data_IF_131861402641
#
_entry.id   IF_131861402641
#
_cell.length_a   1.000
_cell.length_b   1.000
_cell.length_c   1.000
_cell.angle_alpha   90.00
_cell.angle_beta   90.00
_cell.angle_gamma   90.00
#
_symmetry.space_group_name_H-M   'P 1'
#
loop_
_entity.id
_entity.type
_entity.pdbx_description
1 polymer ?
#
# COMPACT_ATOMS: atom_id res chain seq x y z
N UNK A 1 -27.51 -28.03 -23.88
CA UNK A 1 -25.91 -28.20 -23.32
C UNK A 1 -25.81 -27.84 -22.01
N UNK A 2 -25.28 -29.34 -21.28
CA UNK A 2 -25.92 -29.34 -20.42
C UNK A 2 -24.82 -28.73 -19.74
N UNK A 3 -24.48 -27.39 -18.36
CA UNK A 3 -23.00 -27.10 -17.75
C UNK A 3 -23.66 -28.20 -16.36
N UNK A 4 -22.84 -29.23 -16.54
CA UNK A 4 -22.79 -30.00 -15.56
C UNK A 4 -21.71 -29.82 -14.15
N UNK A 5 -22.31 -29.95 -13.43
CA UNK A 5 -22.30 -29.01 -11.64
C UNK A 5 -21.12 -28.93 -11.74
N UNK A 6 -19.87 -29.69 -12.09
CA UNK A 6 -18.45 -29.76 -11.93
C UNK A 6 -18.04 -28.58 -12.82
N UNK A 7 -18.44 -28.16 -13.92
CA UNK A 7 -18.01 -27.14 -14.82
C UNK A 7 -18.49 -25.55 -13.88
N UNK A 8 -19.44 -25.52 -13.31
CA UNK A 8 -19.99 -24.75 -12.98
C UNK A 8 -18.98 -24.44 -11.10
N UNK A 9 -18.53 -25.35 -11.24
CA UNK A 9 -17.77 -25.16 -9.46
C UNK A 9 -16.26 -24.60 -9.73
N UNK A 10 -15.88 -25.47 -11.01
CA UNK A 10 -14.63 -24.96 -11.50
C UNK A 10 -14.57 -23.58 -12.19
N UNK A 11 -15.43 -23.27 -12.75
CA UNK A 11 -15.86 -21.36 -12.68
C UNK A 11 -15.59 -20.39 -11.45
N UNK A 12 -16.58 -21.01 -10.36
CA UNK A 12 -17.10 -20.26 -9.73
C UNK A 12 -15.87 -20.19 -8.83
N UNK A 13 -14.50 -21.59 -8.62
CA UNK A 13 -13.34 -21.44 -7.79
C UNK A 13 -12.55 -20.12 -8.41
N UNK A 14 -12.29 -20.35 -10.03
CA UNK A 14 -11.37 -19.54 -10.66
C UNK A 14 -11.99 -18.21 -10.95
N UNK A 15 -13.01 -18.01 -10.51
CA UNK A 15 -13.62 -16.29 -9.87
C UNK A 15 -13.49 -16.00 -9.17
N UNK A 16 -13.48 -16.69 -7.96
CA UNK A 16 -13.57 -16.40 -6.70
C UNK A 16 -11.85 -16.30 -6.70
N UNK A 17 -11.14 -16.81 -6.90
CA UNK A 17 -9.39 -16.74 -7.38
C UNK A 17 -9.19 -15.73 -7.74
N UNK A 18 -9.93 -15.61 -8.94
CA UNK A 18 -9.26 -13.71 -9.49
C UNK A 18 -10.27 -12.95 -8.78
N UNK A 19 -10.98 -12.73 -8.13
CA UNK A 19 -11.47 -11.82 -6.89
C UNK A 19 -10.74 -11.67 -6.19
N UNK A 20 -10.57 -12.66 -5.60
CA UNK A 20 -9.29 -12.70 -4.43
C UNK A 20 -7.89 -12.25 -4.48
N UNK A 21 -7.74 -12.43 -6.09
CA UNK A 21 -6.44 -11.98 -6.56
C UNK A 21 -6.20 -10.75 -6.89
N UNK A 22 -7.46 -9.84 -6.94
CA UNK A 22 -7.98 -8.57 -6.94
C UNK A 22 -7.36 -7.97 -5.55
N UNK A 23 -8.24 -8.54 -4.39
CA UNK A 23 -8.18 -7.63 -2.92
C UNK A 23 -6.53 -8.06 -2.50
N UNK A 24 -5.50 -8.14 -3.17
CA UNK A 24 -4.44 -8.65 -2.85
C UNK A 24 -3.61 -6.91 -1.90
N UNK A 25 -3.41 -7.21 -1.14
CA UNK A 25 -3.01 -6.15 0.00
C UNK A 25 -1.47 -5.81 -0.81
N UNK A 26 -1.12 -5.06 -0.71
CA UNK A 26 0.35 -4.75 -1.50
C UNK A 26 1.68 -4.41 -0.70
N UNK A 27 2.42 -5.28 -0.43
CA UNK A 27 3.44 -5.40 0.92
C UNK A 27 4.68 -4.05 0.15
N UNK A 28 4.80 -2.83 0.84
CA UNK A 28 5.34 -1.68 0.88
C UNK A 28 7.47 -1.83 1.00
N UNK A 29 7.93 -1.49 -0.47
CA UNK A 29 9.11 -1.86 0.07
C UNK A 29 9.45 -0.33 0.64
N UNK A 30 10.91 0.01 0.85
CA UNK A 30 11.77 1.03 1.18
C UNK A 30 13.16 1.39 0.75
N UNK A 31 13.37 2.10 -0.25
CA UNK A 31 14.51 2.96 -0.38
C UNK A 31 14.73 4.35 0.48
N UNK A 32 16.06 4.47 0.43
CA UNK A 32 16.63 6.13 0.42
C UNK A 32 17.58 6.35 -0.66
N UNK A 33 17.61 7.12 -1.18
CA UNK A 33 18.67 7.85 -2.17
C UNK A 33 18.43 9.14 -1.75
N UNK A 34 20.14 9.89 -1.42
CA UNK A 34 20.66 10.98 -0.95
C UNK A 34 19.47 10.97 0.59
N UNK A 35 19.05 12.77 0.45
CA UNK A 35 18.40 13.16 1.47
C UNK A 35 16.53 12.78 0.86
N UNK A 36 16.27 11.61 0.11
CA UNK A 36 15.16 11.14 -0.36
C UNK A 36 14.50 9.92 0.05
N UNK A 37 13.05 9.82 0.42
CA UNK A 37 12.71 8.51 0.65
C UNK A 37 11.82 8.20 -0.09
N UNK A 38 11.94 6.93 -0.55
CA UNK A 38 11.39 6.40 -1.46
C UNK A 38 10.23 5.09 -0.73
N UNK A 39 9.00 4.99 -1.47
CA UNK A 39 7.99 3.65 -1.05
C UNK A 39 7.92 2.93 -2.36
N UNK A 40 8.24 1.90 -2.63
CA UNK A 40 8.24 0.86 -3.93
C UNK A 40 6.79 0.05 -3.82
N UNK A 41 6.23 0.17 -4.55
CA UNK A 41 5.03 -1.19 -4.95
C UNK A 41 5.39 -2.31 -6.17
N UNK A 42 5.19 -3.42 -5.93
CA UNK A 42 5.39 -4.32 -7.24
C UNK A 42 4.04 -4.93 -7.84
N UNK A 43 3.75 -5.13 -9.05
CA UNK A 43 2.58 -5.58 -9.74
C UNK A 43 2.94 -6.02 -10.76
N UNK A 44 2.06 -7.36 -10.99
CA UNK A 44 2.86 -8.27 -12.06
C UNK A 44 2.10 -8.27 -13.14
N UNK A 45 1.44 -7.10 -13.07
CA UNK A 45 0.18 -6.78 -14.22
C UNK A 45 0.75 -5.51 -14.76
N UNK A 46 0.83 -5.99 -16.04
CA UNK A 46 1.29 -4.61 -17.04
C UNK A 46 0.19 -3.75 -17.15
N UNK A 47 -1.38 -4.56 -17.34
CA UNK A 47 -2.47 -3.97 -17.83
C UNK A 47 -3.10 -2.95 -16.32
N UNK A 48 -2.86 -3.21 -15.37
CA UNK A 48 -2.90 -2.00 -14.33
C UNK A 48 -2.57 -0.51 -14.67
N UNK A 49 -3.11 0.52 -15.36
CA UNK A 49 -3.13 1.70 -15.21
C UNK A 49 -3.80 2.27 -14.07
N UNK A 50 -3.38 3.07 -13.36
CA UNK A 50 -3.48 3.86 -12.03
C UNK A 50 -3.07 5.27 -12.48
N UNK A 51 -4.28 6.10 -12.23
CA UNK A 51 -4.39 7.22 -12.79
C UNK A 51 -4.40 8.46 -11.86
N UNK A 52 -4.32 8.21 -10.07
CA UNK A 52 -4.22 8.67 -9.27
C UNK A 52 -3.32 7.67 -8.16
N UNK A 53 -2.38 8.27 -7.46
CA UNK A 53 -2.25 7.63 -6.07
C UNK A 53 -1.80 8.56 -5.27
N UNK A 54 -2.31 8.57 -3.79
CA UNK A 54 -2.36 9.23 -2.50
C UNK A 54 -1.60 8.68 -1.34
N UNK A 55 -0.85 9.09 -0.83
CA UNK A 55 -0.66 8.83 0.42
C UNK A 55 -1.82 8.80 1.84
N UNK A 56 -2.34 7.70 1.81
CA UNK A 56 -3.38 8.27 3.31
C UNK A 56 -2.49 8.15 4.68
N UNK A 57 -2.51 9.06 5.51
CA UNK A 57 -2.61 9.22 7.05
C UNK A 57 -3.54 9.12 7.62
N UNK A 58 -3.12 7.98 8.86
CA UNK A 58 -5.10 7.74 9.35
C UNK A 58 -4.80 8.80 10.52
N UNK A 59 -5.81 9.24 11.37
CA UNK A 59 -6.09 9.63 12.13
C UNK A 59 -5.41 9.18 13.52
N UNK A 60 -4.65 10.85 13.94
CA UNK A 60 -4.06 10.55 15.61
C UNK A 60 -5.28 11.07 16.40
N UNK A 61 -5.58 10.11 17.01
CA UNK A 61 -6.89 10.48 18.12
C UNK A 61 -6.57 11.32 18.98
N UNK A 62 -5.20 11.34 19.45
CA UNK A 62 -4.64 12.32 20.26
C UNK A 62 -3.95 13.76 20.39
N UNK A 63 -4.03 13.93 18.45
CA UNK A 63 -3.65 15.18 18.50
C UNK A 63 -4.74 16.17 17.64
N UNK A 64 -6.03 15.74 17.39
CA UNK A 64 -7.02 16.80 16.72
C UNK A 64 -6.81 16.85 15.89
N UNK A 65 -5.83 15.94 14.71
CA UNK A 65 -5.60 16.04 13.42
C UNK A 65 -6.08 14.84 12.31
N UNK A 66 -7.48 15.18 11.63
CA UNK A 66 -8.62 14.10 11.12
C UNK A 66 -7.59 13.26 9.86
N UNK A 67 -7.90 12.86 9.67
CA UNK A 67 -7.15 11.96 7.82
C UNK A 67 -7.18 12.92 6.86
N UNK A 68 -6.01 12.64 6.63
CA UNK A 68 -5.59 13.43 5.53
C UNK A 68 -4.98 12.68 4.38
N UNK A 69 -5.16 13.08 2.97
CA UNK A 69 -4.39 12.75 1.90
C UNK A 69 -3.24 13.60 1.11
N UNK A 70 -2.56 12.69 0.81
CA UNK A 70 -1.53 13.75 0.26
C UNK A 70 -0.96 13.37 -1.20
N UNK A 71 -1.10 13.76 -2.46
CA UNK A 71 -0.84 13.86 -3.95
C UNK A 71 0.64 13.69 -3.65
N UNK A 72 1.61 12.56 -4.39
CA UNK A 72 3.20 12.56 -4.01
C UNK A 72 3.25 12.01 -5.45
N UNK A 73 4.04 12.72 -5.98
CA UNK A 73 5.56 11.86 -7.40
C UNK A 73 5.63 10.68 -7.48
N UNK A 74 5.03 10.34 -8.41
CA UNK A 74 5.41 8.60 -8.82
C UNK A 74 6.11 8.80 -9.92
N UNK A 75 6.76 7.76 -9.93
CA UNK A 75 7.43 7.19 -11.34
C UNK A 75 7.12 5.66 -11.58
N UNK A 76 6.60 4.79 -12.73
CA UNK A 76 6.51 3.90 -13.12
C UNK A 76 7.67 3.10 -13.37
N UNK A 77 8.85 2.08 -13.30
CA UNK A 77 9.17 1.15 -14.27
C UNK A 77 8.73 0.43 -14.29
N UNK A 78 9.09 -0.43 -15.95
CA UNK A 78 8.65 -1.79 -16.34
C UNK A 78 10.02 -3.13 -16.05
N UNK A 79 9.36 -3.65 -15.34
CA UNK A 79 10.43 -4.59 -14.88
C UNK A 79 9.85 -6.11 -16.23
N UNK A 80 10.62 -7.43 -16.32
CA UNK A 80 9.85 -8.42 -17.03
C UNK A 80 8.79 -9.32 -15.77
N UNK A 81 8.96 -8.68 -14.64
CA UNK A 81 8.01 -9.80 -14.38
C UNK A 81 6.72 -8.59 -13.44
N UNK A 82 6.81 -7.49 -14.40
CA UNK A 82 5.92 -6.60 -13.79
C UNK A 82 6.41 -4.98 -13.82
N UNK A 83 5.55 -4.45 -13.09
CA UNK A 83 5.50 -2.97 -13.31
C UNK A 83 5.81 -2.60 -11.45
N UNK A 84 7.04 -2.03 -11.45
CA UNK A 84 7.19 -1.25 -10.05
C UNK A 84 7.28 0.43 -10.30
N UNK A 85 6.15 0.80 -8.75
CA UNK A 85 5.92 2.38 -8.80
C UNK A 85 6.49 2.74 -7.11
N UNK A 86 7.55 3.50 -8.06
CA UNK A 86 8.37 4.35 -6.75
C UNK A 86 7.65 5.60 -6.42
N UNK A 87 7.34 5.70 -5.24
CA UNK A 87 6.25 7.31 -4.70
C UNK A 87 7.70 7.89 -4.12
N UNK A 88 7.83 9.08 -3.96
CA UNK A 88 8.39 10.09 -3.49
C UNK A 88 7.47 10.51 -1.96
N UNK A 89 7.68 9.85 -1.02
CA UNK A 89 7.50 10.17 0.43
C UNK A 89 8.42 11.01 1.19
N UNK A 90 9.11 11.83 0.74
CA UNK A 90 10.33 12.88 1.62
C UNK A 90 9.70 13.65 2.30
N UNK A 91 8.43 14.28 1.21
CA UNK A 91 7.69 15.30 2.43
C UNK A 91 6.57 15.07 3.25
N UNK A 92 6.83 13.68 3.81
CA UNK A 92 5.73 13.42 4.94
C UNK A 92 6.27 13.79 5.96
N UNK A 93 5.47 14.25 7.23
CA UNK A 93 5.69 14.18 8.40
C UNK A 93 6.63 12.94 9.21
N UNK A 94 7.27 13.20 9.62
CA UNK A 94 8.54 12.15 10.44
C UNK A 94 8.49 12.20 11.66
N UNK A 95 8.34 13.44 12.69
CA UNK A 95 8.23 13.54 13.95
C UNK A 95 7.12 12.93 14.87
N UNK A 96 6.02 12.52 14.07
CA UNK A 96 5.36 11.64 14.81
C UNK A 96 5.03 10.33 14.15
N UNK A 97 4.49 9.53 15.08
CA UNK A 97 4.14 7.70 14.94
C UNK A 97 2.84 8.11 13.71
N UNK A 98 2.75 8.37 13.16
CA UNK A 98 1.84 8.30 11.97
C UNK A 98 1.58 7.44 11.13
N UNK A 99 0.64 6.81 10.92
CA UNK A 99 0.82 5.44 9.97
C UNK A 99 0.07 5.75 8.30
N UNK A 100 0.85 5.67 7.59
CA UNK A 100 0.55 5.75 6.30
C UNK A 100 0.13 4.81 5.56
N UNK A 101 -0.33 4.89 4.36
CA UNK A 101 -0.87 4.03 3.42
C UNK A 101 -0.91 4.53 1.96
N UNK A 102 -0.57 3.70 0.94
CA UNK A 102 -0.74 3.97 -0.57
C UNK A 102 -1.80 3.45 -1.00
N UNK A 103 -2.62 4.68 -1.62
CA UNK A 103 -3.80 4.56 -1.96
C UNK A 103 -3.63 4.65 -3.21
N UNK A 104 -4.40 3.48 -4.27
CA UNK A 104 -4.21 3.38 -5.90
C UNK A 104 -5.59 3.96 -6.37
N UNK A 105 -5.85 4.65 -6.85
CA UNK A 105 -7.05 4.90 -8.02
C UNK A 105 -7.02 4.71 -9.43
N UNK A 106 -8.40 4.03 -9.68
CA UNK A 106 -8.40 4.12 -11.37
C UNK A 106 -9.93 4.52 -11.36
N UNK A 107 -9.84 5.59 -12.31
CA UNK A 107 -11.27 6.08 -12.52
C UNK A 107 -12.12 6.56 -11.36
N UNK A 108 -11.59 7.59 -10.65
CA UNK A 108 -11.83 7.32 -9.40
C UNK A 108 -12.24 6.66 -8.36
N UNK A 109 -12.13 4.96 -8.52
CA UNK A 109 -12.56 3.91 -7.73
C UNK A 109 -11.29 4.04 -7.40
N UNK A 110 -11.16 3.41 -5.79
CA UNK A 110 -9.98 2.99 -5.12
C UNK A 110 -9.88 1.51 -5.41
N UNK A 111 -9.01 1.34 -6.16
CA UNK A 111 -9.05 -0.42 -6.42
C UNK A 111 -7.61 -1.20 -5.46
N UNK A 112 -6.70 -0.45 -5.29
CA UNK A 112 -5.57 -1.08 -4.30
C UNK A 112 -5.41 -0.13 -3.32
N UNK A 113 -4.89 -0.69 -1.69
CA UNK A 113 -4.21 -0.19 -0.94
C UNK A 113 -2.75 -0.68 -0.24
N UNK A 114 -1.93 -0.17 -0.36
CA UNK A 114 -0.59 -0.95 0.87
C UNK A 114 -1.04 -1.26 2.62
N UNK A 115 -0.15 -2.24 2.50
CA UNK A 115 0.21 -2.48 3.69
C UNK A 115 0.46 -1.06 4.76
N UNK A 116 -0.14 -0.77 5.75
CA UNK A 116 0.69 0.44 6.41
C UNK A 116 2.42 0.54 6.80
N UNK A 117 2.23 1.50 7.09
CA UNK A 117 3.76 1.88 7.22
C UNK A 117 4.47 3.03 8.14
N UNK A 118 5.85 3.11 8.83
CA UNK A 118 5.95 4.25 9.42
C UNK A 118 6.93 4.87 9.43
N UNK A 119 7.50 6.30 9.94
CA UNK A 119 9.31 6.44 9.54
C UNK A 119 9.48 5.97 11.05
N UNK A 120 11.06 5.41 10.98
CA UNK A 120 11.69 5.58 11.64
C UNK A 120 13.02 5.51 12.07
N UNK A 121 12.99 6.67 12.74
CA UNK A 121 14.33 7.69 13.20
C UNK A 121 15.54 6.64 13.84
N UNK A 122 15.56 5.40 14.35
CA UNK A 122 16.75 4.86 14.86
C UNK A 122 17.51 4.00 13.26
N UNK A 123 16.51 3.80 12.30
CA UNK A 123 17.20 3.42 11.34
C UNK A 123 16.96 4.10 9.58
N UNK A 124 16.56 5.18 10.57
CA UNK A 124 16.57 6.83 9.04
C UNK A 124 15.89 6.14 8.23
N UNK A 125 14.80 5.11 8.27
CA UNK A 125 14.06 5.07 7.24
C UNK A 125 12.35 4.43 7.37
N UNK A 126 11.86 4.40 6.50
CA UNK A 126 10.04 3.67 6.34
C UNK A 126 10.17 2.19 6.65
N UNK A 127 9.43 1.80 7.82
CA UNK A 127 9.03 0.26 7.67
C UNK A 127 7.79 0.23 7.46
N UNK A 128 7.57 -1.06 7.26
CA UNK A 128 6.25 -1.47 7.16
C UNK A 128 5.79 -2.12 8.67
N UNK A 129 4.13 -1.55 8.87
CA UNK A 129 3.66 -1.88 10.30
C UNK A 129 3.21 -3.29 10.06
N UNK A 130 3.86 -4.30 10.60
CA UNK A 130 3.52 -5.50 11.11
C UNK A 130 3.28 -5.75 12.13
N UNK A 131 2.90 -6.95 12.64
CA UNK A 131 2.14 -7.63 14.10
C UNK A 131 2.91 -6.67 15.43
N UNK A 132 4.50 -7.01 15.21
CA UNK A 132 4.97 -6.84 16.12
C UNK A 132 5.36 -4.96 16.50
N UNK A 133 4.76 -4.59 15.54
CA UNK A 133 4.96 -2.67 15.90
C UNK A 133 3.61 -2.24 16.67
N UNK A 134 2.60 -3.22 16.69
CA UNK A 134 1.42 -3.34 17.70
C UNK A 134 1.93 -3.45 18.82
N UNK A 135 2.62 -4.57 19.15
CA UNK A 135 2.84 -4.92 20.74
C UNK A 135 3.78 -3.88 21.49
N UNK A 136 4.77 -3.47 20.61
CA UNK A 136 5.62 -2.67 21.08
C UNK A 136 5.34 -0.94 20.97
N UNK A 137 4.53 -0.91 21.16
CA UNK A 137 3.67 0.85 21.58
C UNK A 137 1.89 0.27 22.24
N UNK A 138 1.38 -0.77 21.91
CA UNK A 138 0.38 -0.71 22.91
C UNK A 138 0.59 -0.71 24.03
N UNK A 139 1.86 -1.56 24.40
CA UNK A 139 2.72 -1.67 26.19
C UNK A 139 2.93 -0.99 26.64
N UNK A 140 3.35 0.71 26.34
CA UNK A 140 3.04 2.02 26.52
C UNK A 140 2.40 2.65 27.37
N UNK A 141 0.85 2.65 27.30
CA UNK A 141 -0.21 2.48 28.10
C UNK A 141 -0.54 1.11 29.84
N UNK A 142 0.44 1.77 30.48
CA UNK A 142 0.37 1.31 31.58
C UNK A 142 -0.14 2.66 32.69
#
# INVERSE_FOLDING_TARGET
>A
MILNKSNLIISFCLLASFICAINIHKIPRFSKEGEKYFVHLFFDNDRLKFEKCLIYRDCDCCFGGGPMTFDVPFTIQTHLLGNEFKFDVSSLDKKNTHVYKVLLFKNSLEVLYSDEFIYNENVDSFLRVGENYKLMHEDTTN
#
